data_IF_742081925946
#
_entry.id   IF_742081925946
#
_cell.length_a   1.000
_cell.length_b   1.000
_cell.length_c   1.000
_cell.angle_alpha   90.00
_cell.angle_beta   90.00
_cell.angle_gamma   90.00
#
_symmetry.space_group_name_H-M   'P 1'
#
loop_
_entity.id
_entity.type
_entity.pdbx_description
1 polymer ?
#
# COMPACT_ATOMS: atom_id res chain seq x y z
N UNK A 1 17.09 -22.46 -12.30
CA UNK A 1 15.62 -22.67 -12.01
C UNK A 1 15.65 -21.25 -11.13
N UNK A 2 15.07 -20.16 -11.97
CA UNK A 2 15.16 -18.91 -11.55
C UNK A 2 13.78 -18.03 -11.46
N UNK A 3 13.30 -18.43 -10.14
CA UNK A 3 12.07 -18.29 -9.43
C UNK A 3 12.24 -16.26 -9.36
N UNK A 4 11.16 -16.31 -10.10
CA UNK A 4 11.15 -14.67 -10.18
C UNK A 4 10.74 -13.94 -8.87
N UNK A 5 11.79 -13.40 -8.17
CA UNK A 5 12.04 -12.85 -6.78
C UNK A 5 10.40 -11.95 -6.62
N UNK A 6 9.75 -11.96 -5.47
CA UNK A 6 8.83 -11.96 -5.50
C UNK A 6 8.98 -10.24 -4.90
N UNK A 7 8.35 -9.76 -6.53
CA UNK A 7 9.39 -7.95 -6.54
C UNK A 7 8.30 -7.43 -5.46
N UNK A 8 9.80 -7.26 -3.98
CA UNK A 8 9.20 -6.30 -2.80
C UNK A 8 9.09 -5.10 -3.26
N UNK A 9 8.07 -4.53 -3.50
CA UNK A 9 7.52 -3.36 -4.03
C UNK A 9 8.30 -2.42 -3.43
N UNK A 10 9.03 -1.53 -4.26
CA UNK A 10 9.58 -0.08 -3.32
C UNK A 10 8.23 0.66 -2.67
N UNK A 11 7.04 0.64 -3.12
CA UNK A 11 5.89 1.10 -2.61
C UNK A 11 5.64 0.27 -1.16
N UNK A 12 6.14 -1.05 -0.64
CA UNK A 12 6.30 -1.57 0.49
C UNK A 12 7.29 -0.87 1.75
N UNK A 13 7.98 -0.48 0.44
CA UNK A 13 9.05 0.48 2.11
C UNK A 13 8.95 1.80 2.29
N UNK A 14 8.22 2.64 1.33
CA UNK A 14 7.83 3.81 1.33
C UNK A 14 6.14 3.52 2.39
N UNK A 15 5.62 2.35 2.23
CA UNK A 15 4.53 2.36 3.11
C UNK A 15 5.10 2.05 4.40
N UNK A 16 5.96 0.94 4.94
CA UNK A 16 6.52 1.09 6.38
C UNK A 16 7.32 2.32 7.00
N UNK A 17 7.83 2.69 6.29
CA UNK A 17 8.54 4.13 6.09
C UNK A 17 7.57 5.27 6.92
N UNK A 18 6.39 5.72 5.66
CA UNK A 18 5.25 6.50 6.23
C UNK A 18 4.41 5.90 7.56
N UNK A 19 4.65 5.20 8.11
CA UNK A 19 4.01 3.95 9.43
C UNK A 19 5.23 4.67 10.47
N UNK A 20 6.30 4.63 10.29
CA UNK A 20 7.08 5.00 11.39
C UNK A 20 7.11 6.03 11.46
N UNK A 21 6.86 7.33 10.55
CA UNK A 21 7.01 8.56 10.54
C UNK A 21 5.73 8.93 11.30
N UNK A 22 4.81 8.21 11.14
CA UNK A 22 3.47 8.41 12.22
C UNK A 22 3.43 8.29 13.47
N UNK A 23 3.85 7.14 13.33
CA UNK A 23 3.96 6.87 14.86
C UNK A 23 5.27 7.56 16.11
N UNK A 24 6.24 8.14 15.48
CA UNK A 24 6.85 9.17 15.70
C UNK A 24 6.23 10.32 16.03
N UNK A 25 5.71 10.65 15.30
CA UNK A 25 4.66 12.04 15.72
C UNK A 25 3.54 12.04 16.51
N UNK A 26 2.92 10.60 16.68
CA UNK A 26 2.27 10.30 17.95
C UNK A 26 3.16 10.26 18.85
N UNK A 27 4.17 10.54 19.20
CA UNK A 27 5.15 10.70 20.52
C UNK A 27 5.13 12.19 20.88
N UNK A 28 5.52 12.91 19.57
CA UNK A 28 5.09 14.29 19.93
C UNK A 28 4.33 15.37 19.93
N UNK A 29 2.74 14.76 20.21
CA UNK A 29 1.18 15.36 20.33
C UNK A 29 1.56 16.32 21.36
N UNK A 30 1.99 16.03 22.43
CA UNK A 30 1.93 17.07 23.07
C UNK A 30 2.47 18.42 23.23
N UNK A 31 3.32 18.67 21.72
CA UNK A 31 4.29 20.25 21.68
C UNK A 31 3.15 20.64 20.88
N UNK A 32 2.34 20.20 19.59
CA UNK A 32 2.06 20.60 18.70
C UNK A 32 0.72 19.63 18.44
N UNK A 33 -0.50 19.85 19.03
CA UNK A 33 -1.67 18.95 18.38
C UNK A 33 -2.25 18.92 17.56
N UNK A 34 -2.30 20.48 16.28
CA UNK A 34 -2.52 21.22 15.53
C UNK A 34 -2.33 20.38 14.15
N UNK A 35 -1.04 19.84 14.10
CA UNK A 35 0.08 19.57 12.84
C UNK A 35 -0.04 17.98 13.17
N UNK A 36 0.09 17.60 14.28
CA UNK A 36 -0.34 15.99 14.78
C UNK A 36 -1.42 15.41 13.78
N UNK A 37 -2.74 16.02 14.36
CA UNK A 37 -3.93 15.99 13.43
C UNK A 37 -4.14 15.99 11.85
N UNK A 38 -3.44 17.08 11.54
CA UNK A 38 -3.27 16.93 10.12
C UNK A 38 -2.86 15.82 9.52
N UNK A 39 -1.64 15.00 10.10
CA UNK A 39 -1.01 14.01 9.78
C UNK A 39 -1.49 12.71 10.01
N UNK A 40 -2.51 12.88 10.98
CA UNK A 40 -3.45 11.66 11.14
C UNK A 40 -4.40 11.64 9.70
N UNK A 41 -5.14 12.87 9.55
CA UNK A 41 -6.00 12.59 8.60
C UNK A 41 -5.04 12.62 6.84
N UNK A 42 -4.06 13.50 6.77
CA UNK A 42 -3.03 12.29 5.57
C UNK A 42 -2.92 11.14 5.57
N UNK A 43 -2.35 10.23 6.51
CA UNK A 43 -2.21 8.90 6.54
C UNK A 43 -3.26 8.29 6.52
N UNK A 44 -4.74 8.72 7.01
CA UNK A 44 -6.10 7.82 6.95
C UNK A 44 -6.07 7.82 5.47
N UNK A 45 -6.41 8.99 4.63
CA UNK A 45 -6.38 9.33 3.35
C UNK A 45 -5.49 8.66 2.91
N UNK A 46 -4.03 8.31 3.10
CA UNK A 46 -2.75 7.45 2.48
C UNK A 46 -3.26 5.49 2.01
N UNK A 47 -3.56 5.53 3.57
CA UNK A 47 -4.12 3.85 4.05
C UNK A 47 -5.11 3.68 3.04
N UNK A 48 -6.19 4.38 2.75
CA UNK A 48 -7.39 4.32 1.99
C UNK A 48 -7.04 3.81 0.42
N UNK A 49 -6.04 4.88 0.22
CA UNK A 49 -5.49 4.88 -1.27
C UNK A 49 -5.04 3.26 -1.48
N UNK A 50 -3.75 3.05 -0.46
CA UNK A 50 -3.22 1.90 -0.44
C UNK A 50 -4.19 0.37 -0.56
N UNK A 51 -5.48 0.32 0.52
CA UNK A 51 -6.00 -0.43 0.06
C UNK A 51 -7.15 -0.16 -1.35
N UNK A 52 -7.43 0.39 -1.36
CA UNK A 52 -7.85 0.66 -3.25
C UNK A 52 -7.04 0.12 -3.81
N UNK A 53 -5.63 0.66 -4.14
CA UNK A 53 -4.95 0.26 -5.18
C UNK A 53 -4.81 -1.31 -5.20
N UNK A 54 -4.64 -2.57 -4.03
CA UNK A 54 -4.44 -3.54 -3.22
C UNK A 54 -5.74 -4.38 -4.30
N UNK A 55 -6.95 -4.07 -3.43
CA UNK A 55 -8.38 -4.18 -3.74
C UNK A 55 -8.41 -4.16 -5.60
N UNK A 56 -7.98 -3.22 -5.94
CA UNK A 56 -8.18 -2.93 -7.80
C UNK A 56 -7.18 -3.99 -8.33
N UNK A 57 -6.20 -4.16 -7.82
CA UNK A 57 -5.26 -5.35 -8.24
C UNK A 57 -5.95 -6.65 -8.46
N UNK A 58 -6.58 -6.85 -7.09
CA UNK A 58 -7.11 -8.09 -6.90
C UNK A 58 -8.56 -7.96 -7.70
N UNK A 59 -9.56 -6.95 -7.97
CA UNK A 59 -10.40 -6.98 -8.85
C UNK A 59 -9.87 -7.06 -10.46
N UNK A 60 -8.54 -6.48 -10.53
CA UNK A 60 -8.27 -6.68 -12.26
C UNK A 60 -8.10 -8.27 -12.11
N UNK A 61 -7.19 -8.65 -11.66
CA UNK A 61 -7.02 -9.94 -11.21
C UNK A 61 -8.35 -11.46 -11.47
N UNK A 62 -9.39 -11.12 -10.86
CA UNK A 62 -10.49 -11.67 -11.02
C UNK A 62 -11.39 -11.41 -12.16
N UNK A 63 -10.93 -10.87 -12.94
CA UNK A 63 -12.21 -10.19 -14.16
C UNK A 63 -11.55 -11.17 -14.91
N UNK A 64 -12.81 -12.32 -15.83
CA UNK A 64 -12.14 -13.04 -16.99
C UNK A 64 -11.54 -12.60 -17.76
N UNK A 65 -12.29 -11.17 -18.57
CA UNK A 65 -12.65 -10.32 -19.71
C UNK A 65 -10.63 -9.44 -19.51
N UNK A 66 -10.07 -9.62 -18.44
CA UNK A 66 -8.84 -8.48 -18.72
C UNK A 66 -7.52 -8.72 -18.79
N UNK A 67 -6.76 -8.68 -19.78
CA UNK A 67 -5.97 -9.25 -20.28
C UNK A 67 -4.58 -9.70 -19.64
N UNK A 68 -4.64 -9.72 -18.07
CA UNK A 68 -4.16 -10.37 -17.19
C UNK A 68 -4.04 -11.96 -16.83
N UNK A 69 -6.03 -12.56 -17.03
CA UNK A 69 -6.28 -12.98 -16.70
C UNK A 69 -6.24 -14.01 -17.28
N UNK A 70 -5.46 -14.64 -18.58
CA UNK A 70 -4.65 -15.44 -19.37
C UNK A 70 -3.42 -15.77 -18.87
N UNK A 71 -2.22 -14.88 -18.32
CA UNK A 71 -1.14 -15.54 -17.76
C UNK A 71 -1.33 -16.30 -16.92
N UNK A 72 -2.02 -16.37 -15.71
CA UNK A 72 -2.05 -17.43 -14.95
C UNK A 72 -2.04 -18.83 -16.13
N UNK A 73 -3.34 -18.96 -16.46
CA UNK A 73 -3.87 -20.21 -17.03
C UNK A 73 -2.68 -21.06 -18.27
N UNK A 74 -2.06 -20.29 -18.49
CA UNK A 74 -0.62 -20.69 -19.62
C UNK A 74 0.49 -21.29 -18.97
N UNK A 75 0.45 -21.74 -17.58
CA UNK A 75 1.67 -22.12 -16.57
C UNK A 75 1.04 -23.12 -16.14
N UNK A 76 -0.35 -23.78 -16.25
CA UNK A 76 0.11 -25.27 -15.57
C UNK A 76 0.07 -26.54 -16.89
#
# INVERSE_FOLDING_TARGET
MNRPLKRWNILDTINATLLIVVILYFIDFKNNATVSWIFVIVFAFWAITLIARNVMITRMKNNPNHPMHNQDKTQE
#
